data_IF_629741353276
#
_entry.id   IF_629741353276
#
_cell.length_a   1.000
_cell.length_b   1.000
_cell.length_c   1.000
_cell.angle_alpha   90.00
_cell.angle_beta   90.00
_cell.angle_gamma   90.00
#
_symmetry.space_group_name_H-M   'P 1'
#
loop_
_entity.id
_entity.type
_entity.pdbx_description
1 polymer ?
#
# COMPACT_ATOMS: atom_id res chain seq x y z
N UNK A 1 -5.82 -2.04 -11.12
CA UNK A 1 -7.52 -2.45 -10.81
C UNK A 1 -7.65 -4.08 -10.18
N UNK A 2 -8.54 -4.15 -9.93
CA UNK A 2 -9.01 -5.12 -9.21
C UNK A 2 -10.58 -5.32 -9.43
N UNK A 3 -11.28 -6.76 -9.44
CA UNK A 3 -12.52 -7.52 -9.17
C UNK A 3 -12.65 -8.17 -7.83
N UNK A 4 -13.79 -8.43 -7.82
CA UNK A 4 -14.25 -9.32 -6.64
C UNK A 4 -13.70 -10.78 -6.89
N UNK A 5 -13.73 -11.51 -8.45
CA UNK A 5 -12.79 -12.49 -8.99
C UNK A 5 -11.27 -12.55 -8.12
N UNK A 6 -10.80 -11.53 -8.21
CA UNK A 6 -9.07 -10.89 -8.01
C UNK A 6 -8.44 -11.35 -6.58
N UNK A 7 -9.62 -11.64 -5.73
CA UNK A 7 -9.34 -12.31 -4.29
C UNK A 7 -9.46 -13.69 -5.04
N UNK A 8 -7.97 -14.29 -4.72
CA UNK A 8 -8.82 -15.94 -4.97
C UNK A 8 -7.27 -16.63 -3.11
N UNK A 9 -7.66 -18.31 -3.25
CA UNK A 9 -6.72 -18.68 -2.09
C UNK A 9 -5.98 -19.53 -2.62
N UNK A 10 -4.54 -19.49 -2.89
CA UNK A 10 -3.42 -20.36 -3.38
C UNK A 10 -2.49 -20.73 -2.26
N UNK A 11 -2.32 -22.00 -1.93
CA UNK A 11 -1.03 -22.28 -1.31
C UNK A 11 -1.58 -22.26 0.35
N UNK A 12 -3.09 -21.96 0.86
CA UNK A 12 -3.32 -21.14 2.07
C UNK A 12 -3.50 -20.11 2.25
N UNK A 13 -3.08 -19.46 1.22
CA UNK A 13 -3.09 -17.79 1.59
C UNK A 13 -3.77 -17.32 1.02
N UNK A 14 -4.05 -15.87 1.09
CA UNK A 14 -5.65 -15.12 0.00
C UNK A 14 -4.37 -14.31 -0.22
N UNK A 15 -5.02 -14.34 -1.73
CA UNK A 15 -3.99 -12.98 -2.54
C UNK A 15 -4.90 -11.96 -3.15
N UNK A 16 -4.61 -11.30 -3.14
CA UNK A 16 -5.75 -10.20 -4.40
C UNK A 16 -4.87 -9.95 -5.50
N UNK A 17 -5.04 -10.20 -6.99
CA UNK A 17 -4.58 -10.15 -8.31
C UNK A 17 -4.98 -8.64 -8.62
N UNK A 18 -4.23 -7.86 -8.89
CA UNK A 18 -3.97 -6.52 -9.36
C UNK A 18 -3.60 -6.69 -10.73
N UNK A 19 -4.14 -5.54 -11.45
CA UNK A 19 -3.80 -5.08 -13.39
C UNK A 19 -3.11 -3.55 -12.91
N UNK A 20 -1.54 -3.47 -13.43
CA UNK A 20 -0.99 -2.11 -13.00
C UNK A 20 -1.22 -1.70 -14.53
N UNK A 21 -0.70 -0.14 -14.18
CA UNK A 21 -0.70 0.64 -15.43
C UNK A 21 -0.18 0.10 -16.32
N UNK A 22 -0.87 0.49 -17.50
CA UNK A 22 -0.25 -0.04 -18.87
C UNK A 22 0.18 -1.69 -18.95
N UNK A 23 -0.69 -2.24 -18.42
CA UNK A 23 -0.36 -3.39 -18.29
C UNK A 23 -1.70 -4.29 -18.58
N UNK A 24 -1.80 -5.19 -19.51
CA UNK A 24 -3.61 -5.98 -20.07
C UNK A 24 -3.59 -7.00 -19.03
N UNK A 25 -2.58 -7.46 -18.36
CA UNK A 25 -2.93 -8.99 -17.57
C UNK A 25 -2.42 -8.49 -15.95
N UNK A 26 -3.44 -9.37 -15.32
CA UNK A 26 -3.47 -9.29 -13.67
C UNK A 26 -2.02 -10.11 -13.38
N UNK A 27 -0.87 -9.98 -13.52
CA UNK A 27 0.41 -10.48 -13.29
C UNK A 27 1.05 -10.02 -11.89
N UNK A 28 0.66 -9.31 -11.32
CA UNK A 28 0.82 -8.93 -9.48
C UNK A 28 -0.25 -9.24 -8.66
N UNK A 29 0.26 -9.33 -7.61
CA UNK A 29 -0.72 -9.81 -6.63
C UNK A 29 -0.05 -9.38 -5.23
N UNK A 30 -1.01 -8.81 -4.09
CA UNK A 30 -0.61 -8.79 -3.21
C UNK A 30 -1.41 -9.95 -1.94
N UNK A 31 -0.34 -10.26 -0.71
CA UNK A 31 -0.81 -11.10 0.11
C UNK A 31 -1.76 -10.27 0.71
N UNK A 32 -3.21 -10.62 1.64
CA UNK A 32 -3.76 -10.38 2.05
C UNK A 32 -3.75 -11.00 3.39
N UNK A 33 -3.52 -10.40 4.82
CA UNK A 33 -3.23 -10.78 5.73
C UNK A 33 -4.67 -10.61 6.74
N UNK A 34 -5.32 -11.77 7.67
CA UNK A 34 -6.11 -11.77 8.26
C UNK A 34 -6.58 -10.11 8.22
N UNK A 35 -5.79 -9.17 8.60
CA UNK A 35 -5.92 -7.92 9.23
C UNK A 35 -6.26 -6.87 8.02
N UNK A 36 -6.08 -7.22 6.91
CA UNK A 36 -6.97 -6.66 5.57
C UNK A 36 -7.66 -7.74 4.92
N UNK A 37 -7.86 -8.61 4.98
CA UNK A 37 -8.82 -9.92 4.58
C UNK A 37 -10.30 -9.16 4.98
N UNK A 38 -10.12 -9.18 6.48
CA UNK A 38 -11.37 -9.15 7.10
C UNK A 38 -12.15 -7.82 7.15
N UNK A 39 -11.54 -6.65 6.86
CA UNK A 39 -12.63 -5.74 6.49
C UNK A 39 -13.07 -6.14 5.07
N UNK A 40 -12.05 -5.98 4.44
CA UNK A 40 -13.07 -6.45 2.48
C UNK A 40 -14.05 -6.91 2.94
N UNK A 41 -14.33 -8.82 3.45
CA UNK A 41 -15.02 -9.61 3.43
C UNK A 41 -16.43 -8.72 4.23
N UNK A 42 -15.93 -8.25 5.50
CA UNK A 42 -17.18 -7.41 6.13
C UNK A 42 -17.89 -6.36 4.85
N UNK A 43 -16.72 -5.39 4.10
CA UNK A 43 -17.45 -4.42 3.01
C UNK A 43 -18.52 -5.57 2.22
N UNK A 44 -18.11 -6.58 1.53
CA UNK A 44 -18.56 -7.47 0.31
C UNK A 44 -19.58 -8.35 0.76
N UNK A 45 -19.81 -8.37 2.44
CA UNK A 45 -21.08 -8.62 2.39
C UNK A 45 -21.87 -8.10 2.81
N UNK A 46 -21.38 -6.49 3.55
CA UNK A 46 -22.44 -5.28 3.48
C UNK A 46 -23.00 -4.39 2.06
N UNK A 47 -22.35 -4.62 0.69
CA UNK A 47 -22.20 -4.09 -0.41
C UNK A 47 -23.53 -5.32 -0.86
N UNK A 48 -23.70 -6.62 -0.11
CA UNK A 48 -24.37 -7.53 -1.01
C UNK A 48 -23.96 -8.24 -2.07
N UNK A 49 -25.41 -8.71 -2.95
CA UNK A 49 -24.32 -9.78 -3.96
C UNK A 49 -23.98 -8.89 -5.37
N UNK A 50 -22.93 -9.27 -5.49
CA UNK A 50 -22.27 -8.51 -6.75
C UNK A 50 -21.13 -10.05 -7.43
N UNK A 51 -21.73 -9.59 -8.88
CA UNK A 51 -20.76 -10.36 -9.65
C UNK A 51 -19.23 -10.39 -9.53
N UNK A 52 -18.84 -11.81 -10.01
CA UNK A 52 -17.24 -11.50 -10.12
C UNK A 52 -16.70 -10.83 -10.40
N UNK A 53 -16.86 -10.54 -11.50
CA UNK A 53 -16.26 -9.30 -12.54
C UNK A 53 -16.69 -7.88 -12.24
N UNK A 54 -16.98 -7.86 -11.15
CA UNK A 54 -17.62 -6.32 -10.52
C UNK A 54 -16.50 -5.49 -10.16
N UNK A 55 -16.07 -4.78 -10.06
CA UNK A 55 -15.13 -4.07 -9.12
C UNK A 55 -15.04 -4.25 -8.17
N UNK A 56 -13.61 -4.21 -7.29
CA UNK A 56 -13.92 -5.17 -5.68
C UNK A 56 -14.35 -3.97 -4.59
N UNK A 57 -13.82 -2.92 -5.15
CA UNK A 57 -14.34 -1.98 -4.66
C UNK A 57 -15.34 -0.92 -5.63
N UNK A 58 -16.74 -0.38 -4.61
CA UNK A 58 -17.76 -0.09 -6.10
C UNK A 58 -18.05 1.59 -5.44
N UNK A 59 -18.43 2.25 -6.70
CA UNK A 59 -18.67 3.93 -5.95
C UNK A 59 -19.90 3.66 -5.37
N UNK A 60 -20.13 4.81 -4.43
CA UNK A 60 -21.64 4.56 -3.90
C UNK A 60 -22.43 6.31 -4.66
N UNK A 61 -22.03 6.88 -5.64
CA UNK A 61 -22.19 7.94 -5.88
C UNK A 61 -23.39 8.25 -7.33
N UNK A 62 -24.08 9.25 -6.54
CA UNK A 62 -25.65 8.56 -7.68
C UNK A 62 -25.42 8.80 -9.60
N UNK A 63 -24.14 9.56 -9.89
CA UNK A 63 -23.62 9.07 -11.34
C UNK A 63 -23.11 7.96 -11.62
N UNK A 64 -22.05 7.18 -10.53
CA UNK A 64 -21.71 6.15 -10.75
C UNK A 64 -21.49 5.19 -9.71
N UNK A 65 -23.22 4.73 -9.81
CA UNK A 65 -23.81 3.51 -8.31
C UNK A 65 -22.97 2.13 -9.12
N UNK A 66 -22.26 1.47 -8.20
CA UNK A 66 -21.38 0.37 -8.28
C UNK A 66 -20.24 0.05 -9.48
N UNK A 67 -20.36 1.11 -10.10
CA UNK A 67 -18.90 1.07 -10.82
C UNK A 67 -17.50 1.82 -10.66
N UNK A 68 -16.48 1.44 -10.72
CA UNK A 68 -15.08 1.08 -10.41
C UNK A 68 -14.77 3.09 -10.02
N UNK A 69 -14.48 2.92 -8.65
CA UNK A 69 -14.10 4.33 -7.97
C UNK A 69 -12.99 4.70 -8.85
N UNK A 70 -13.02 6.45 -9.44
CA UNK A 70 -11.93 6.92 -10.03
C UNK A 70 -10.54 6.67 -9.08
N UNK A 71 -9.48 7.53 -9.70
CA UNK A 71 -8.33 7.72 -9.32
C UNK A 71 -8.21 8.77 -8.03
N UNK A 72 -9.39 10.07 -8.81
CA UNK A 72 -9.71 10.89 -7.65
C UNK A 72 -10.27 10.84 -6.04
N UNK A 73 -11.25 9.84 -6.41
CA UNK A 73 -12.08 9.23 -5.37
C UNK A 73 -11.31 8.53 -4.38
N UNK A 74 -10.49 7.92 -4.87
CA UNK A 74 -9.43 6.61 -4.17
C UNK A 74 -8.42 8.27 -3.43
N UNK A 75 -7.67 8.58 -4.05
CA UNK A 75 -7.03 10.35 -3.50
C UNK A 75 -7.84 10.97 -2.55
N UNK A 76 -9.28 10.87 -2.62
CA UNK A 76 -9.91 11.46 -1.42
C UNK A 76 -10.25 10.82 -0.52
N UNK A 77 -10.60 9.42 -0.36
CA UNK A 77 -11.10 8.27 0.42
C UNK A 77 -9.37 8.08 1.67
N UNK A 78 -8.54 8.42 0.95
CA UNK A 78 -6.90 8.43 1.93
C UNK A 78 -6.89 9.90 2.21
N UNK A 79 -7.10 10.96 2.03
CA UNK A 79 -6.68 12.29 2.45
C UNK A 79 -7.92 12.06 3.59
N UNK A 80 -9.06 11.81 3.34
CA UNK A 80 -10.20 11.79 4.28
C UNK A 80 -9.81 11.08 5.49
N UNK A 81 -9.26 9.56 5.27
CA UNK A 81 -8.71 8.72 6.57
C UNK A 81 -8.03 8.83 7.25
N UNK A 82 -6.69 9.91 6.53
CA UNK A 82 -5.50 10.73 6.82
C UNK A 82 -5.76 12.15 8.06
N UNK A 83 -7.07 12.77 8.00
CA UNK A 83 -7.68 13.91 8.58
C UNK A 83 -8.15 13.29 9.69
N UNK A 84 -8.79 11.98 9.77
CA UNK A 84 -9.75 11.06 10.71
C UNK A 84 -8.55 11.33 11.75
N UNK A 85 -7.54 10.68 11.40
CA UNK A 85 -6.22 10.09 12.03
C UNK A 85 -5.53 11.44 12.63
N UNK A 86 -5.82 12.72 12.16
CA UNK A 86 -4.85 13.57 12.99
C UNK A 86 -4.50 14.03 12.29
N UNK A 87 -3.91 13.73 11.04
CA UNK A 87 -2.81 14.15 10.07
C UNK A 87 -3.45 15.09 8.98
N UNK A 88 -3.94 16.17 9.38
CA UNK A 88 -4.19 16.88 8.32
C UNK A 88 -2.77 18.23 7.88
N UNK A 89 -2.08 17.18 7.16
CA UNK A 89 -1.17 18.03 6.62
C UNK A 89 -0.99 17.82 4.68
N UNK A 90 -0.62 19.23 3.88
CA UNK A 90 -0.96 19.06 2.55
C UNK A 90 -0.34 18.61 1.95
N UNK A 91 0.82 18.06 2.35
CA UNK A 91 2.19 17.31 1.67
C UNK A 91 1.72 15.87 1.65
N UNK A 92 0.62 15.15 2.54
CA UNK A 92 -0.02 13.96 3.02
C UNK A 92 -1.11 13.61 1.75
N UNK A 93 -0.58 12.46 1.18
CA UNK A 93 -1.85 12.03 -0.16
C UNK A 93 -1.90 10.62 0.29
N UNK A 94 -2.73 10.15 -1.14
CA UNK A 94 -2.92 8.55 -1.02
C UNK A 94 -1.06 8.22 -1.35
N UNK A 95 -0.50 8.75 -1.65
CA UNK A 95 1.13 7.90 -2.31
C UNK A 95 2.10 8.05 -1.12
N UNK A 96 1.56 9.17 -0.09
CA UNK A 96 2.46 8.84 1.65
C UNK A 96 1.77 7.46 2.25
N UNK A 97 0.83 6.63 2.16
CA UNK A 97 0.77 5.25 2.76
C UNK A 97 1.36 4.23 1.39
N UNK A 98 1.80 4.08 0.44
CA UNK A 98 2.97 3.55 0.13
C UNK A 98 4.22 3.43 0.61
N UNK A 99 4.69 5.39 0.65
CA UNK A 99 5.96 5.31 1.48
C UNK A 99 5.99 4.63 2.84
N UNK A 100 5.04 5.08 3.07
CA UNK A 100 4.92 4.19 4.70
C UNK A 100 4.90 2.32 4.52
N UNK A 101 4.52 2.17 3.89
CA UNK A 101 4.10 0.73 3.47
C UNK A 101 5.90 -0.26 3.22
N UNK A 102 6.22 0.97 2.62
CA UNK A 102 7.69 -0.07 1.88
C UNK A 102 8.74 0.31 3.25
N UNK A 103 8.34 1.30 3.87
CA UNK A 103 9.33 2.03 5.10
C UNK A 103 9.16 0.82 6.01
N UNK A 104 7.55 0.40 6.20
CA UNK A 104 7.49 -0.57 7.49
C UNK A 104 7.76 -1.56 7.42
N UNK A 105 7.94 -1.74 5.81
CA UNK A 105 7.99 -3.13 5.40
C UNK A 105 9.31 -3.18 6.05
N UNK A 106 10.56 -2.80 5.06
CA UNK A 106 12.04 -2.71 5.72
C UNK A 106 12.04 -2.81 7.11
N UNK A 107 12.01 -1.26 7.83
CA UNK A 107 11.71 -1.95 9.31
C UNK A 107 11.19 -3.20 10.29
N UNK A 108 10.31 -4.36 9.09
CA UNK A 108 9.91 -5.20 10.12
C UNK A 108 11.16 -6.19 9.44
N UNK A 109 12.07 -6.22 8.55
CA UNK A 109 13.24 -7.06 8.27
C UNK A 109 12.98 -7.65 6.91
N UNK A 110 11.82 -6.89 6.12
CA UNK A 110 12.01 -7.37 4.76
C UNK A 110 13.27 -7.09 4.23
N UNK A 111 13.51 -8.02 3.04
CA UNK A 111 14.67 -7.36 2.20
C UNK A 111 14.50 -6.00 1.24
N UNK A 112 15.36 -5.79 0.84
CA UNK A 112 14.91 -4.72 -0.64
C UNK A 112 14.57 -5.15 -1.91
N UNK A 113 14.50 -6.33 -1.82
CA UNK A 113 14.28 -7.01 -2.93
C UNK A 113 12.33 -7.83 -2.37
N UNK A 114 11.98 -7.50 -1.72
CA UNK A 114 10.89 -8.01 -1.08
C UNK A 114 10.15 -6.86 -1.07
N UNK A 115 10.55 -5.48 -0.32
CA UNK A 115 10.25 -4.48 -0.64
C UNK A 115 9.77 -3.68 -2.25
N UNK A 116 10.75 -3.95 -3.02
CA UNK A 116 11.15 -3.27 -4.21
C UNK A 116 9.42 -4.27 -4.84
N UNK A 117 9.21 -5.99 -4.42
CA UNK A 117 8.32 -6.57 -5.12
C UNK A 117 6.89 -5.83 -4.75
N UNK A 118 6.64 -5.48 -3.18
CA UNK A 118 5.49 -5.22 -2.38
C UNK A 118 5.41 -3.76 -3.19
N UNK A 119 6.68 -2.96 -3.57
CA UNK A 119 6.37 -1.47 -4.25
C UNK A 119 5.91 -1.92 -5.18
N UNK A 120 5.98 -2.90 -5.84
CA UNK A 120 6.26 -3.06 -7.63
C UNK A 120 7.43 -1.68 -8.57
N UNK A 121 8.13 -1.50 -7.64
CA UNK A 121 9.35 -0.91 -8.15
C UNK A 121 10.01 -1.94 -9.83
N UNK A 122 9.80 -1.27 -11.50
CA UNK A 122 10.91 -1.48 -11.70
C UNK A 122 12.33 -1.17 -11.85
N UNK A 123 12.81 -0.43 -11.15
CA UNK A 123 14.33 -0.26 -10.58
C UNK A 123 14.21 -0.67 -9.26
N UNK A 124 15.20 -1.44 -8.71
CA UNK A 124 15.65 -1.53 -7.23
C UNK A 124 16.08 0.03 -6.37
N UNK A 125 16.88 0.98 -7.42
CA UNK A 125 17.39 2.02 -7.05
C UNK A 125 15.96 2.85 -6.08
N UNK A 126 14.72 2.88 -6.99
CA UNK A 126 13.74 3.32 -6.28
C UNK A 126 13.65 2.71 -4.63
N UNK A 127 13.50 1.55 -4.84
CA UNK A 127 13.45 1.35 -2.69
C UNK A 127 14.71 1.25 -2.02
N UNK A 128 15.79 1.24 -2.35
CA UNK A 128 17.11 1.09 -1.60
C UNK A 128 17.38 2.57 -1.35
N UNK A 129 16.66 3.80 -1.63
CA UNK A 129 16.07 5.17 -1.28
C UNK A 129 15.72 5.17 0.23
N UNK A 130 14.78 4.05 0.47
CA UNK A 130 14.34 4.17 1.78
C UNK A 130 15.14 3.34 2.83
N UNK A 131 15.46 2.35 2.18
CA UNK A 131 16.76 1.79 2.98
C UNK A 131 18.04 2.89 3.76
N UNK A 132 18.64 3.18 2.45
CA UNK A 132 19.70 4.14 2.77
C UNK A 132 19.10 5.05 4.09
N UNK A 133 18.14 5.50 3.68
CA UNK A 133 17.40 6.96 4.84
C UNK A 133 17.11 6.20 6.29
N UNK A 134 16.92 4.43 5.94
CA UNK A 134 16.38 4.42 7.19
C UNK A 134 18.08 3.89 8.12
N UNK A 135 18.74 3.61 7.28
CA UNK A 135 20.09 3.09 7.69
C UNK A 135 21.24 4.72 8.32
N UNK A 136 20.64 5.93 7.27
CA UNK A 136 21.24 6.89 7.80
C UNK A 136 20.93 7.49 8.64
N UNK A 137 19.32 7.52 9.41
CA UNK A 137 19.09 7.37 10.58
C UNK A 137 19.46 6.90 11.52
N UNK A 138 19.54 5.77 11.44
CA UNK A 138 19.93 4.64 12.51
C UNK A 138 21.14 4.51 13.38
N UNK A 139 22.23 4.74 11.83
CA UNK A 139 24.01 4.86 12.54
C UNK A 139 24.38 6.12 12.64
N UNK A 140 23.29 7.34 12.28
CA UNK A 140 23.81 8.66 12.29
C UNK A 140 24.87 9.04 12.94
N UNK A 141 25.79 8.67 11.55
CA UNK A 141 27.42 9.05 11.76
C UNK A 141 27.82 10.54 12.61
N UNK A 142 26.87 11.29 12.47
CA UNK A 142 26.95 12.92 13.26
C UNK A 142 27.51 12.56 14.98
N UNK A 143 26.67 11.55 15.43
CA UNK A 143 26.78 10.61 16.79
C UNK A 143 27.66 10.42 17.08
N UNK A 144 28.67 9.73 16.36
CA UNK A 144 29.99 9.05 16.42
C UNK A 144 30.73 9.96 16.65
N UNK A 145 31.15 11.32 15.89
CA UNK A 145 31.35 12.74 15.87
C UNK A 145 31.59 13.39 17.21
N UNK A 146 29.97 13.01 17.68
CA UNK A 146 29.82 13.41 18.99
C UNK A 146 30.60 12.53 20.06
N UNK A 147 30.88 11.75 19.93
CA UNK A 147 31.20 10.65 21.07
C UNK A 147 32.33 10.85 21.13
N UNK A 148 33.27 11.26 19.89
CA UNK A 148 34.69 11.63 19.81
C UNK A 148 34.57 13.09 20.27
N UNK A 149 34.04 13.80 20.06
CA UNK A 149 34.68 15.21 20.77
C UNK A 149 33.78 15.47 22.24
N UNK A 150 33.41 14.15 22.65
CA UNK A 150 33.06 14.54 24.23
C UNK A 150 34.00 13.48 24.93
N UNK A 151 34.90 12.93 24.33
CA UNK A 151 35.72 12.25 24.96
C UNK A 151 37.27 12.73 25.44
N UNK A 152 37.10 14.50 24.55
CA UNK A 152 38.35 15.16 25.40
C UNK A 152 37.69 16.24 26.56
#
# INVERSE_FOLDING_TARGET
RANVEDIRSEAGEALLYIQGKGRDSKDAFVILTEASLRPIKEYLKARGKAKEDAPLFASNSNRNRGGRLTTRMISKIAKDALIKAGLNDSRLTAHSFRHTAITLSLLGGATVQEAQALARHSNINTTLIYAHNIDRISKAPERKIDSLLSGY
#
